data_IF_343379506460
#
_entry.id   IF_343379506460
#
_cell.length_a   1.000
_cell.length_b   1.000
_cell.length_c   1.000
_cell.angle_alpha   90.00
_cell.angle_beta   90.00
_cell.angle_gamma   90.00
#
_symmetry.space_group_name_H-M   'P 1'
#
loop_
_entity.id
_entity.type
_entity.pdbx_description
1 polymer ?
#
# COMPACT_ATOMS: atom_id res chain seq x y z
N UNK A 1 11.65 8.44 -27.31
CA UNK A 1 11.35 7.56 -26.62
C UNK A 1 11.17 6.21 -27.30
N UNK A 2 11.81 4.92 -26.33
CA UNK A 2 12.26 3.88 -27.20
C UNK A 2 11.04 2.78 -26.61
N UNK A 3 10.82 1.76 -27.22
CA UNK A 3 10.18 0.55 -26.36
C UNK A 3 10.40 0.21 -25.78
N UNK A 4 11.72 0.20 -25.04
CA UNK A 4 12.23 -0.86 -24.16
C UNK A 4 12.08 0.36 -22.69
N UNK A 5 12.46 2.00 -23.16
CA UNK A 5 12.02 2.46 -22.40
C UNK A 5 10.23 2.93 -21.48
N UNK A 6 9.02 2.39 -22.62
CA UNK A 6 8.04 2.47 -22.20
C UNK A 6 7.89 1.20 -21.46
N UNK A 7 8.62 0.40 -21.40
CA UNK A 7 8.60 -1.51 -20.81
C UNK A 7 9.02 -1.18 -19.46
N UNK A 8 10.31 -0.18 -18.99
CA UNK A 8 11.04 0.15 -18.00
C UNK A 8 10.06 1.42 -17.44
N UNK A 9 9.63 2.19 -17.46
CA UNK A 9 8.78 2.75 -16.97
C UNK A 9 7.30 1.99 -16.40
N UNK A 10 7.15 1.28 -17.06
CA UNK A 10 5.82 0.80 -16.83
C UNK A 10 6.37 -0.55 -15.66
N UNK A 11 7.23 -1.25 -16.03
CA UNK A 11 7.76 -2.17 -14.90
C UNK A 11 8.33 -1.15 -13.51
N UNK A 12 8.77 -0.20 -13.73
CA UNK A 12 9.45 0.63 -12.25
C UNK A 12 8.10 1.07 -11.56
N UNK A 13 6.39 1.72 -12.74
CA UNK A 13 5.33 1.93 -11.79
C UNK A 13 5.24 0.63 -11.17
N UNK A 14 5.23 -0.19 -11.85
CA UNK A 14 4.41 -1.79 -11.06
C UNK A 14 5.55 -1.92 -9.92
N UNK A 15 6.30 -1.73 -9.86
CA UNK A 15 7.30 -1.97 -8.54
C UNK A 15 6.97 -1.14 -7.37
N UNK A 16 6.79 0.54 -7.75
CA UNK A 16 6.22 1.29 -6.98
C UNK A 16 4.68 1.63 -6.46
N UNK A 17 3.94 0.64 -6.85
CA UNK A 17 3.06 0.06 -6.35
C UNK A 17 3.19 -0.83 -5.58
N UNK A 18 3.30 -1.42 -5.85
CA UNK A 18 4.02 -3.02 -4.40
C UNK A 18 4.35 -2.69 -3.65
N UNK A 19 5.87 -1.75 -3.47
CA UNK A 19 6.21 -0.98 -2.68
C UNK A 19 5.46 -0.48 -1.60
N UNK A 20 4.38 0.84 -2.61
CA UNK A 20 3.90 1.43 -1.40
C UNK A 20 2.65 0.34 -0.48
N UNK A 21 1.79 -0.68 -1.31
CA UNK A 21 1.16 -1.49 -1.19
C UNK A 21 1.22 -2.07 -0.43
N UNK A 22 2.51 -2.82 -0.52
CA UNK A 22 2.87 -3.94 0.59
C UNK A 22 2.76 -3.72 1.61
N UNK A 23 3.09 -2.71 2.77
CA UNK A 23 3.24 -2.55 4.48
C UNK A 23 2.15 -2.52 4.85
N UNK A 24 0.98 -1.88 4.03
CA UNK A 24 -0.50 -1.97 4.52
C UNK A 24 -0.95 -3.17 4.03
N UNK A 25 -0.43 -3.55 2.93
CA UNK A 25 -1.43 -4.79 3.12
C UNK A 25 -0.95 -6.47 4.08
N UNK A 26 0.09 -6.25 4.49
CA UNK A 26 1.15 -7.06 5.72
C UNK A 26 0.53 -6.92 6.64
N UNK A 27 0.19 -5.42 6.81
CA UNK A 27 -0.75 -5.26 8.38
C UNK A 27 -1.74 -5.56 8.62
N UNK A 28 -2.94 -5.19 7.15
CA UNK A 28 -4.00 -5.88 7.30
C UNK A 28 -4.02 -7.14 7.41
N UNK A 29 -3.53 -8.04 7.23
CA UNK A 29 -3.59 -9.34 6.65
C UNK A 29 -3.50 -10.05 8.42
N UNK A 30 -2.24 -9.62 9.09
CA UNK A 30 -1.95 -9.81 10.14
C UNK A 30 -3.00 -9.45 11.35
N UNK A 31 -3.36 -8.35 11.24
CA UNK A 31 -4.84 -7.75 12.12
C UNK A 31 -5.78 -8.57 11.76
N UNK A 32 -6.12 -8.51 10.55
CA UNK A 32 -7.34 -9.48 10.02
C UNK A 32 -7.56 -10.42 10.59
N UNK A 33 -6.24 -11.64 10.59
CA UNK A 33 -6.05 -12.95 11.07
C UNK A 33 -6.05 -12.74 12.51
N UNK A 34 -5.43 -11.88 13.25
CA UNK A 34 -5.59 -11.78 15.10
C UNK A 34 -7.38 -11.95 15.46
N UNK A 35 -7.67 -10.48 14.76
CA UNK A 35 -9.43 -10.55 15.07
C UNK A 35 -10.15 -11.59 14.74
N UNK A 36 -9.83 -12.28 13.88
CA UNK A 36 -11.09 -13.30 12.82
C UNK A 36 -10.46 -14.72 13.81
N UNK A 37 -9.22 -14.71 14.02
CA UNK A 37 -9.15 -15.74 15.59
C UNK A 37 -9.88 -15.19 16.68
N UNK A 38 -9.76 -14.62 17.67
CA UNK A 38 -10.54 -13.94 18.73
C UNK A 38 -11.78 -14.31 18.52
N UNK A 39 -12.43 -13.96 17.15
CA UNK A 39 -13.34 -13.98 17.38
C UNK A 39 -14.12 -15.00 16.91
N UNK A 40 -13.24 -16.44 16.93
CA UNK A 40 -13.86 -18.05 16.56
C UNK A 40 -13.45 -17.99 17.83
N UNK A 41 -12.67 -17.70 18.47
CA UNK A 41 -11.96 -18.40 20.04
C UNK A 41 -13.42 -18.08 21.40
N UNK A 42 -13.77 -16.83 20.68
CA UNK A 42 -14.88 -16.22 22.02
C UNK A 42 -16.49 -16.73 21.66
N UNK A 43 -16.81 -16.90 20.13
CA UNK A 43 -18.08 -16.78 19.49
C UNK A 43 -18.79 -16.04 19.20
N UNK A 44 -17.71 -14.76 19.32
CA UNK A 44 -18.60 -13.61 19.12
C UNK A 44 -18.87 -13.00 17.86
N UNK A 45 -19.85 -13.15 17.07
CA UNK A 45 -20.04 -13.04 15.46
C UNK A 45 -21.19 -11.68 15.65
N UNK A 46 -20.74 -10.72 16.26
CA UNK A 46 -21.10 -9.45 15.77
C UNK A 46 -20.37 -8.64 15.16
N UNK A 47 -21.28 -8.45 13.87
CA UNK A 47 -20.45 -7.90 12.27
C UNK A 47 -20.29 -6.95 12.93
N UNK A 48 -20.96 -5.43 14.02
CA UNK A 48 -19.94 -4.35 13.90
C UNK A 48 -18.91 -4.34 14.83
N UNK A 49 -19.04 -5.16 15.96
CA UNK A 49 -17.66 -5.54 16.89
C UNK A 49 -16.72 -6.10 16.58
N UNK A 50 -16.63 -6.55 15.50
CA UNK A 50 -15.55 -7.06 14.33
C UNK A 50 -14.75 -6.04 13.55
N UNK A 51 -15.95 -5.31 13.10
CA UNK A 51 -15.36 -3.97 11.65
C UNK A 51 -14.97 -3.11 12.64
N UNK A 52 -15.35 -2.45 13.84
CA UNK A 52 -14.86 -1.21 13.83
C UNK A 52 -13.13 -1.06 14.51
N UNK A 53 -12.65 -2.40 14.79
CA UNK A 53 -11.30 -2.25 15.25
C UNK A 53 -10.34 -2.71 14.53
N UNK A 54 -11.26 -3.58 13.50
CA UNK A 54 -10.35 -3.63 12.16
C UNK A 54 -9.80 -2.24 11.17
N UNK A 55 -11.34 -1.81 11.13
CA UNK A 55 -10.72 -0.24 10.77
C UNK A 55 -9.74 0.94 10.94
N UNK A 56 -9.85 1.09 12.19
CA UNK A 56 -9.36 1.75 13.56
C UNK A 56 -7.74 1.65 12.85
N UNK A 57 -7.24 0.29 13.15
CA UNK A 57 -5.76 -0.49 13.01
C UNK A 57 -5.45 -0.15 11.16
N UNK A 58 -6.61 -0.15 10.56
CA UNK A 58 -6.00 -0.05 9.11
C UNK A 58 -5.79 1.63 8.49
N UNK A 59 -6.80 2.22 9.21
CA UNK A 59 -6.20 4.22 9.55
C UNK A 59 -4.94 4.34 9.90
N UNK A 60 -4.97 3.40 11.09
CA UNK A 60 -3.48 3.66 12.03
C UNK A 60 -2.29 3.74 10.80
N UNK A 61 -2.11 2.56 10.49
CA UNK A 61 -1.12 2.23 9.29
C UNK A 61 -1.45 2.99 8.19
N UNK A 62 -2.61 3.26 7.35
CA UNK A 62 -2.33 4.12 6.35
C UNK A 62 -1.56 5.56 7.09
N UNK A 63 -1.77 6.06 8.72
CA UNK A 63 -1.74 7.55 8.63
C UNK A 63 0.21 7.50 8.98
N UNK A 64 0.17 5.86 9.58
CA UNK A 64 1.83 5.44 9.94
C UNK A 64 2.50 5.74 8.53
N UNK A 65 1.81 4.65 7.79
CA UNK A 65 2.72 4.96 6.41
C UNK A 65 2.61 5.78 5.33
N UNK A 66 1.87 6.72 5.76
CA UNK A 66 1.39 8.14 4.57
C UNK A 66 3.02 8.60 4.13
N UNK A 67 3.45 8.92 4.92
CA UNK A 67 4.93 9.60 4.77
C UNK A 67 5.84 9.16 3.45
N UNK A 68 6.08 7.61 4.38
CA UNK A 68 6.33 6.59 3.25
C UNK A 68 5.90 6.81 2.13
N UNK A 69 4.72 6.09 1.79
CA UNK A 69 4.09 6.34 0.64
C UNK A 69 3.93 7.54 -0.44
N UNK A 70 3.92 8.70 0.40
CA UNK A 70 4.02 9.96 -0.16
C UNK A 70 5.58 10.15 -0.99
N UNK A 71 6.43 9.61 -0.20
CA UNK A 71 8.34 9.56 -0.86
C UNK A 71 8.35 9.22 -1.55
N UNK A 72 7.78 7.91 -2.15
CA UNK A 72 8.16 6.93 -2.86
C UNK A 72 7.09 7.56 -4.10
N UNK A 73 6.15 8.12 -4.16
CA UNK A 73 5.47 8.49 -5.54
C UNK A 73 6.20 9.76 -5.65
N UNK A 74 6.19 10.83 -4.90
CA UNK A 74 7.42 11.84 -4.92
C UNK A 74 8.59 11.64 -5.90
N UNK A 75 9.25 10.42 -5.38
CA UNK A 75 10.65 10.09 -6.74
C UNK A 75 10.14 9.56 -7.53
N UNK A 76 9.14 8.42 -7.58
CA UNK A 76 8.86 8.27 -8.71
C UNK A 76 8.48 9.23 -10.26
N UNK A 77 7.61 10.17 -9.57
CA UNK A 77 6.94 11.04 -10.04
C UNK A 77 8.24 12.38 -10.96
N UNK A 78 9.26 12.43 -10.25
CA UNK A 78 10.28 12.97 -10.14
C UNK A 78 11.23 12.68 -11.51
N UNK A 79 11.62 11.13 -10.97
CA UNK A 79 12.13 10.28 -12.32
C UNK A 79 11.28 10.30 -13.33
N UNK A 80 10.32 10.60 -13.56
CA UNK A 80 9.39 10.29 -14.75
C UNK A 80 9.43 11.77 -15.53
N UNK A 81 9.42 13.12 -14.36
CA UNK A 81 9.83 14.28 -15.37
C UNK A 81 11.15 14.39 -15.76
N UNK A 82 11.92 13.81 -14.93
CA UNK A 82 13.60 14.35 -15.59
C UNK A 82 13.67 13.28 -16.81
N UNK A 83 13.01 12.32 -17.01
CA UNK A 83 13.28 11.18 -18.05
C UNK A 83 12.51 12.03 -19.31
N UNK A 84 11.10 12.84 -18.95
CA UNK A 84 10.27 13.57 -20.04
C UNK A 84 11.16 14.60 -20.38
N UNK A 85 11.95 15.42 -19.22
CA UNK A 85 12.92 16.54 -19.94
C UNK A 85 14.23 16.02 -20.90
N UNK A 86 14.48 14.92 -20.36
CA UNK A 86 15.85 14.86 -21.15
C UNK A 86 15.19 13.90 -22.35
N UNK A 87 13.98 13.71 -23.07
CA UNK A 87 13.91 13.18 -23.66
C UNK A 87 13.55 14.06 -24.92
N UNK A 88 13.36 15.60 -24.43
CA UNK A 88 13.12 16.90 -24.99
C UNK A 88 14.31 17.12 -26.04
#
# INVERSE_FOLDING_TARGET
MSEAEILEIARDGIIVMIKIGAPVMVLALVVGLAISLVQALTQIQEMTLSFVPKMLVIFAALVLFLPFMLTTLVDFTQQLMDRIASAS
#
